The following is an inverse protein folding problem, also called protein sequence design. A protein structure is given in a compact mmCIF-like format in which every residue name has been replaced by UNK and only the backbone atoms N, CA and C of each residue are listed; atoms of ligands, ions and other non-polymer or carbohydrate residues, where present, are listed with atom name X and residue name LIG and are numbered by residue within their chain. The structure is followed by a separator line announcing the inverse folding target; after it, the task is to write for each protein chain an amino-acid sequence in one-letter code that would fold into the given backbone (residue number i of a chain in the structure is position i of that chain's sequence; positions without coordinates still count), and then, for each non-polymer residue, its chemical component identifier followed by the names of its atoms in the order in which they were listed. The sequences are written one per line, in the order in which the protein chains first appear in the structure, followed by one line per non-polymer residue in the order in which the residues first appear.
data_IF_866876943410
#
_entry.id   IF_866876943410
#
_cell.length_a   1.000
_cell.length_b   1.000
_cell.length_c   1.000
_cell.angle_alpha   90.00
_cell.angle_beta   90.00
_cell.angle_gamma   90.00
#
_symmetry.space_group_name_H-M   'P 1'
#
loop_
_entity.id
_entity.type
_entity.pdbx_description
1 polymer ?
#
# COMPACT_ATOMS: atom_id res chain seq x y z
N UNK A 1 12.98 11.05 11.33
CA UNK A 1 11.58 11.01 11.06
C UNK A 1 11.88 11.77 9.83
N UNK A 2 11.40 11.50 8.55
CA UNK A 2 11.77 11.91 7.09
C UNK A 2 10.11 12.88 7.03
N UNK A 3 10.40 14.06 6.78
CA UNK A 3 9.32 15.16 6.75
C UNK A 3 8.02 14.15 5.58
N UNK A 4 8.03 13.53 4.82
CA UNK A 4 7.03 13.38 3.82
C UNK A 4 6.65 11.88 4.52
N UNK A 5 7.36 10.77 4.46
CA UNK A 5 6.94 9.85 5.30
C UNK A 5 5.88 9.70 6.85
N UNK A 6 6.16 11.34 7.72
CA UNK A 6 5.70 11.31 8.65
C UNK A 6 4.11 11.71 7.99
N UNK A 7 4.27 12.70 7.34
CA UNK A 7 3.21 12.97 6.61
C UNK A 7 1.75 12.19 5.94
N UNK A 8 2.18 11.22 5.57
CA UNK A 8 1.61 10.23 4.90
C UNK A 8 0.97 9.12 6.16
N UNK A 9 1.94 9.22 7.09
CA UNK A 9 1.46 8.36 8.21
C UNK A 9 0.38 9.10 9.21
N UNK A 10 0.53 10.15 9.37
CA UNK A 10 -0.72 11.38 9.86
C UNK A 10 -1.53 10.93 9.22
N UNK A 11 -1.79 11.11 8.21
CA UNK A 11 -2.62 11.12 6.76
C UNK A 11 -3.53 9.54 7.26
N UNK A 12 -2.71 8.38 7.29
CA UNK A 12 -3.40 6.69 7.03
C UNK A 12 -3.61 6.89 8.86
N UNK A 13 -3.45 7.70 9.43
CA UNK A 13 -3.80 7.42 11.19
C UNK A 13 -5.47 8.09 11.47
N UNK A 14 -5.77 9.12 10.12
CA UNK A 14 -6.70 9.34 9.98
C UNK A 14 -7.47 9.32 9.59
N UNK A 15 -7.12 8.07 8.52
CA UNK A 15 -8.22 7.10 8.14
C UNK A 15 -8.46 8.33 6.56
N UNK A 16 -7.60 8.96 5.56
CA UNK A 16 -7.59 9.74 4.95
C UNK A 16 -6.35 9.04 3.78
N UNK A 17 -7.25 8.39 3.06
CA UNK A 17 -5.99 7.34 2.24
C UNK A 17 -5.71 8.22 0.52
N UNK A 18 -5.08 8.27 0.50
CA UNK A 18 -4.70 8.94 -1.18
C UNK A 18 -5.25 7.26 -2.16
N UNK A 19 -5.37 7.44 -3.74
CA UNK A 19 -5.42 6.14 -4.06
C UNK A 19 -4.18 5.61 -4.34
N UNK A 20 -3.53 6.36 -4.33
CA UNK A 20 -1.76 5.77 -5.09
C UNK A 20 -0.86 6.19 -4.25
N UNK A 21 0.30 5.71 -3.68
CA UNK A 21 1.08 5.69 -3.03
C UNK A 21 2.45 5.62 -3.91
N UNK A 22 3.32 6.08 -3.73
CA UNK A 22 5.33 6.13 -4.74
C UNK A 22 5.77 5.80 -3.19
N UNK A 23 6.49 4.68 -3.19
CA UNK A 23 7.58 4.70 -1.55
C UNK A 23 8.78 4.36 -2.43
N UNK A 24 9.53 5.47 -2.19
CA UNK A 24 10.51 5.24 -2.64
C UNK A 24 11.90 6.30 -1.64
N UNK A 25 12.94 5.49 -1.59
CA UNK A 25 13.87 5.88 -0.46
C UNK A 25 15.36 5.40 -0.49
N UNK A 26 16.30 5.68 0.02
CA UNK A 26 17.78 5.28 0.38
C UNK A 26 17.29 4.85 1.94
N UNK A 27 16.40 5.43 2.76
CA UNK A 27 15.92 4.51 3.92
C UNK A 27 15.05 3.57 3.88
N UNK A 28 15.14 2.16 3.93
CA UNK A 28 13.62 1.44 3.69
C UNK A 28 12.82 1.08 4.41
N UNK A 29 13.36 1.71 6.10
CA UNK A 29 12.65 1.71 7.02
C UNK A 29 11.73 2.33 6.93
N UNK A 30 11.46 3.47 5.93
CA UNK A 30 10.49 4.37 6.12
C UNK A 30 9.16 3.61 5.53
N UNK A 31 9.90 2.71 3.95
CA UNK A 31 8.53 2.41 3.14
C UNK A 31 8.31 1.33 4.06
N UNK A 32 8.63 0.60 4.58
CA UNK A 32 8.65 -0.43 5.86
C UNK A 32 7.37 -0.20 6.25
N UNK A 33 7.74 0.81 7.02
CA UNK A 33 7.26 1.56 8.30
C UNK A 33 5.11 1.97 7.44
N UNK A 34 5.19 2.34 6.33
CA UNK A 34 4.04 2.85 5.81
C UNK A 34 3.32 1.58 5.15
N UNK A 35 3.98 0.45 4.37
CA UNK A 35 3.40 -0.20 4.15
C UNK A 35 3.24 -1.41 5.13
N UNK A 36 3.30 -1.76 5.73
CA UNK A 36 3.05 -2.63 7.17
C UNK A 36 1.86 -1.55 7.37
N UNK A 37 1.67 -0.91 7.69
CA UNK A 37 0.91 0.35 8.52
C UNK A 37 -0.65 -0.31 7.56
N UNK A 38 -0.64 0.22 6.45
CA UNK A 38 -1.54 0.28 5.37
C UNK A 38 -1.36 -1.35 5.73
N UNK A 39 -0.78 -2.07 5.26
CA UNK A 39 -1.11 -3.93 5.33
C UNK A 39 -2.52 -4.22 6.80
N UNK A 40 -1.63 -3.66 7.66
CA UNK A 40 -2.35 -4.24 9.22
C UNK A 40 -3.55 -3.13 9.52
N UNK A 41 -3.67 -2.20 9.14
CA UNK A 41 -4.73 -1.04 9.39
C UNK A 41 -6.03 -1.21 8.72
N UNK A 42 -5.74 -1.43 7.20
CA UNK A 42 -6.76 -0.42 6.07
C UNK A 42 -7.74 -1.90 5.87
N UNK A 43 -7.17 -2.92 5.57
CA UNK A 43 -8.61 -4.42 5.66
C UNK A 43 -8.17 -5.39 7.07
N UNK A 44 -9.43 -6.03 7.31
CA UNK A 44 -9.12 -6.89 8.08
C UNK A 44 -8.98 -8.03 7.62
N UNK A 45 -8.80 -8.84 7.75
CA UNK A 45 -8.11 -10.26 8.00
C UNK A 45 -9.04 -10.94 7.11
N UNK A 46 -10.54 -11.12 6.99
CA UNK A 46 -11.17 -11.65 5.93
C UNK A 46 -11.03 -11.01 4.83
N UNK A 47 -10.37 -9.81 4.62
CA UNK A 47 -10.96 -9.11 3.36
C UNK A 47 -9.49 -9.23 2.68
N UNK A 48 -8.48 -9.12 3.42
CA UNK A 48 -7.55 -9.32 2.89
C UNK A 48 -7.04 -10.67 1.73
N UNK A 49 -7.88 -11.71 2.21
CA UNK A 49 -8.27 -12.91 1.50
C UNK A 49 -8.50 -11.96 0.09
N UNK A 50 -9.34 -11.60 -0.11
CA UNK A 50 -9.64 -11.02 -1.42
C UNK A 50 -9.30 -9.90 -2.10
N UNK A 51 -8.93 -9.23 -1.07
CA UNK A 51 -8.94 -7.41 -1.62
C UNK A 51 -7.22 -6.83 -1.53
N UNK A 52 -6.29 -7.85 -1.18
CA UNK A 52 -5.16 -7.22 -0.92
C UNK A 52 -3.81 -8.82 -2.20
N UNK A 53 -3.72 -7.99 -3.03
CA UNK A 53 -2.50 -8.68 -4.24
C UNK A 53 -1.06 -8.29 -3.70
N UNK A 54 -0.03 -8.96 -3.71
CA UNK A 54 0.81 -8.56 -3.21
C UNK A 54 1.24 -9.07 -4.58
N UNK A 55 2.64 -8.60 -5.13
CA UNK A 55 3.16 -8.76 -6.25
C UNK A 55 4.74 -8.49 -6.88
N UNK A 56 5.42 -9.34 -7.17
CA UNK A 56 6.85 -8.68 -7.14
C UNK A 56 7.43 -8.52 -8.74
N UNK A 57 7.73 -6.65 -8.36
CA UNK A 57 8.07 -6.12 -10.27
C UNK A 57 8.37 -6.93 -11.11
N UNK A 58 9.57 -8.01 -10.66
CA UNK A 58 10.22 -8.16 -11.80
C UNK A 58 9.18 -9.45 -12.17
N UNK A 59 8.15 -10.38 -12.13
CA UNK A 59 7.40 -11.19 -12.72
C UNK A 59 6.09 -10.90 -13.13
N UNK A 60 5.88 -9.64 -12.98
CA UNK A 60 4.67 -9.05 -13.52
C UNK A 60 4.40 -8.17 -14.60
N UNK A 61 3.48 -8.06 -15.14
CA UNK A 61 3.19 -7.37 -16.40
C UNK A 61 2.78 -6.01 -16.05
N UNK A 62 2.53 -4.64 -16.66
CA UNK A 62 1.82 -3.87 -16.27
C UNK A 62 -0.30 -4.37 -16.59
N UNK A 63 -0.26 -4.76 -17.93
CA UNK A 63 -1.21 -5.65 -17.73
C UNK A 63 -2.04 -6.37 -16.66
N UNK A 64 -1.11 -6.74 -15.72
CA UNK A 64 -1.86 -7.91 -15.06
C UNK A 64 -2.06 -6.93 -13.69
N UNK A 65 -0.79 -5.54 -13.50
CA UNK A 65 -1.26 -4.70 -12.37
C UNK A 65 -2.69 -4.39 -12.70
N UNK A 66 -3.04 -3.50 -13.96
CA UNK A 66 -3.97 -3.21 -14.33
C UNK A 66 -5.41 -3.97 -14.10
N UNK A 67 -5.24 -5.34 -14.76
CA UNK A 67 -6.30 -6.00 -14.12
C UNK A 67 -6.73 -6.51 -12.90
N UNK A 68 -5.36 -6.18 -11.65
CA UNK A 68 -5.72 -6.67 -10.21
C UNK A 68 -6.29 -5.19 -9.71
N UNK A 69 -5.82 -3.93 -10.33
CA UNK A 69 -6.49 -2.23 -9.85
C UNK A 69 -8.00 -2.10 -9.95
N UNK A 70 -8.12 -2.93 -11.30
CA UNK A 70 -9.61 -2.85 -11.75
C UNK A 70 -10.70 -3.34 -11.08
N UNK A 71 -10.65 -4.46 -10.49
CA UNK A 71 -11.29 -5.27 -9.50
C UNK A 71 -11.85 -4.93 -8.68
N UNK A 72 -13.28 -4.52 -8.83
CA UNK A 72 -13.98 -4.00 -7.53
C UNK A 72 -14.38 -4.74 -5.97
N UNK A 73 -13.83 -3.79 -4.95
CA UNK A 73 -13.55 -4.88 -4.04
C UNK A 73 -14.52 -5.85 -3.57
N UNK A 74 -14.39 -6.59 -3.44
CA UNK A 74 -15.37 -8.30 -2.75
C UNK A 74 -15.77 -8.15 -1.44
#
# INVERSE_FOLDING_TARGET
MDSGAKKILDKLKSRKYDPVYVLQGEETYYIDLISNYIENNVLTDAEKGFNQVIVYGKDVTVNAILTHARRFPM
#
